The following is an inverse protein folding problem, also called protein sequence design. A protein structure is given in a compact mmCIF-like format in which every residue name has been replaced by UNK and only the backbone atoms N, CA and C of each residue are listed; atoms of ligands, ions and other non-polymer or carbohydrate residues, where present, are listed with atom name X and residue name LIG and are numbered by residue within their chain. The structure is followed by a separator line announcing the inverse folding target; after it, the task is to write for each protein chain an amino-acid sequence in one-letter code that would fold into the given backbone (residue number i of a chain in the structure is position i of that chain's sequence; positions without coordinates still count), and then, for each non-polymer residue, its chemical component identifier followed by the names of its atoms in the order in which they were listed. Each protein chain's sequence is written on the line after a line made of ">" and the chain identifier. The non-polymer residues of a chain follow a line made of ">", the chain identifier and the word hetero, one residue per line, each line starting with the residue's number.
data_IF_975286108438
#
_entry.id   IF_975286108438
#
_cell.length_a   1.000
_cell.length_b   1.000
_cell.length_c   1.000
_cell.angle_alpha   90.00
_cell.angle_beta   90.00
_cell.angle_gamma   90.00
#
_symmetry.space_group_name_H-M   'P 1'
#
loop_
_entity.id
_entity.type
_entity.pdbx_description
1 polymer ?
#
# COMPACT_ATOMS: atom_id res chain seq x y z
N UNK A 1 16.14 12.89 1.20
CA UNK A 1 17.33 11.94 0.75
C UNK A 1 16.39 10.97 0.06
N UNK A 2 16.40 11.28 -1.36
CA UNK A 2 15.72 9.66 -2.36
C UNK A 2 17.19 9.11 -1.86
N UNK A 3 16.53 7.56 -1.36
CA UNK A 3 17.89 6.77 -1.18
C UNK A 3 17.61 5.30 -2.05
N UNK A 4 16.85 4.89 -2.57
CA UNK A 4 16.41 4.15 -4.14
C UNK A 4 15.52 4.44 -5.26
N UNK A 5 15.46 4.35 -6.48
CA UNK A 5 14.95 4.49 -7.13
C UNK A 5 14.67 3.09 -8.62
N UNK A 6 13.66 2.79 -9.01
CA UNK A 6 13.34 1.77 -9.56
C UNK A 6 12.12 1.88 -10.55
N UNK A 7 12.43 1.09 -11.83
CA UNK A 7 11.45 1.09 -12.95
C UNK A 7 11.19 -0.28 -13.22
N UNK A 8 9.76 -0.15 -13.43
CA UNK A 8 9.17 -1.74 -13.97
C UNK A 8 8.03 -1.69 -14.88
N UNK A 9 8.18 -2.72 -15.80
CA UNK A 9 7.10 -2.85 -16.66
C UNK A 9 6.01 -3.62 -16.46
N UNK A 10 5.11 -3.30 -16.91
CA UNK A 10 3.76 -4.79 -16.32
C UNK A 10 3.40 -5.11 -17.35
N UNK A 11 3.19 -6.29 -18.28
CA UNK A 11 2.75 -6.76 -19.74
C UNK A 11 1.39 -7.05 -18.98
N UNK A 12 0.61 -5.74 -19.06
CA UNK A 12 -0.99 -6.35 -18.20
C UNK A 12 -1.96 -4.44 -18.95
N UNK A 13 -3.12 -4.52 -19.56
CA UNK A 13 -3.24 -3.22 -19.58
C UNK A 13 -3.82 -2.56 -17.98
N UNK A 14 -3.24 -1.20 -18.50
CA UNK A 14 -3.54 -0.23 -16.92
C UNK A 14 -4.34 -0.70 -16.37
N UNK A 15 -6.33 -0.75 -16.91
CA UNK A 15 -7.10 -1.01 -15.60
C UNK A 15 -7.00 -2.61 -15.00
N UNK A 16 -6.39 -3.21 -15.39
CA UNK A 16 -5.68 -4.31 -14.83
C UNK A 16 -5.02 -4.37 -14.09
N UNK A 17 -3.70 -3.68 -14.17
CA UNK A 17 -2.65 -3.22 -12.91
C UNK A 17 -3.21 -2.31 -11.78
N UNK A 18 -4.65 -1.44 -12.24
CA UNK A 18 -4.66 -0.39 -11.14
C UNK A 18 -6.00 -1.78 -10.44
N UNK A 19 -6.82 -2.52 -11.19
CA UNK A 19 -7.52 -3.31 -10.32
C UNK A 19 -6.70 -4.18 -9.16
N UNK A 20 -5.75 -4.97 -9.78
CA UNK A 20 -4.93 -5.62 -9.14
C UNK A 20 -4.42 -5.15 -7.82
N UNK A 21 -3.83 -3.64 -8.15
CA UNK A 21 -3.31 -3.12 -7.23
C UNK A 21 -3.92 -2.41 -5.90
N UNK A 22 -4.68 -2.23 -6.02
CA UNK A 22 -6.53 -1.75 -5.44
C UNK A 22 -6.83 -3.18 -4.32
N UNK A 23 -6.66 -4.44 -4.70
CA UNK A 23 -7.02 -5.60 -4.29
C UNK A 23 -5.84 -6.70 -4.35
N UNK A 24 -4.34 -5.53 -4.19
CA UNK A 24 -2.98 -6.55 -3.50
C UNK A 24 -3.25 -7.13 -2.82
N UNK A 25 -3.71 -7.08 -1.54
CA UNK A 25 -3.73 -7.87 -0.27
C UNK A 25 -5.42 -8.73 -0.16
N UNK A 26 -5.14 -9.71 0.40
CA UNK A 26 -3.89 -10.72 0.90
C UNK A 26 -3.47 -11.25 -0.43
N UNK A 27 -1.89 -11.73 -0.43
CA UNK A 27 -1.40 -12.41 -1.46
C UNK A 27 -0.11 -13.01 -0.89
N UNK A 28 -0.02 -14.25 -1.46
CA UNK A 28 1.20 -15.37 -1.35
C UNK A 28 2.74 -14.81 -1.06
N UNK A 29 2.86 -13.86 -1.79
CA UNK A 29 4.14 -13.56 -2.02
C UNK A 29 4.65 -12.11 -0.50
N UNK A 30 3.39 -12.03 -0.04
CA UNK A 30 3.96 -10.73 0.94
C UNK A 30 2.91 -11.49 2.08
N UNK A 31 2.92 -12.55 2.75
CA UNK A 31 1.98 -13.24 3.67
C UNK A 31 2.16 -12.38 5.30
N UNK A 32 3.08 -11.42 5.35
CA UNK A 32 3.45 -10.68 6.46
C UNK A 32 2.28 -9.21 6.54
N UNK A 33 1.21 -9.20 5.47
CA UNK A 33 0.39 -8.35 5.06
C UNK A 33 -0.88 -9.05 5.87
N UNK A 34 -1.19 -8.94 7.18
CA UNK A 34 -2.23 -9.45 7.63
C UNK A 34 -3.73 -9.03 7.82
N UNK A 35 -3.77 -7.25 7.56
CA UNK A 35 -5.10 -6.80 7.64
C UNK A 35 -4.87 -5.46 6.76
N UNK A 36 -5.51 -5.03 6.25
CA UNK A 36 -5.98 -3.79 5.39
C UNK A 36 -7.35 -3.94 5.38
N UNK A 37 -7.37 -1.92 6.08
CA UNK A 37 -8.88 -1.35 5.96
C UNK A 37 -8.73 -0.04 5.15
N UNK A 38 -9.55 0.16 4.51
CA UNK A 38 -9.85 1.27 3.82
C UNK A 38 -10.66 2.68 4.59
N UNK A 39 -9.79 3.33 5.55
CA UNK A 39 -9.87 4.35 6.19
C UNK A 39 -10.78 5.29 5.68
N UNK A 40 -10.60 5.85 4.09
CA UNK A 40 -11.56 6.73 3.70
C UNK A 40 -11.62 6.56 1.96
N UNK A 41 -12.44 6.88 1.22
CA UNK A 41 -12.82 7.08 -0.27
C UNK A 41 -13.20 8.04 -0.66
N UNK A 42 -12.85 9.01 -1.37
CA UNK A 42 -13.57 9.84 -2.08
C UNK A 42 -13.10 10.44 -3.43
N UNK A 43 -14.18 10.79 -4.12
CA UNK A 43 -14.10 11.16 -5.45
C UNK A 43 -13.57 12.70 -5.39
N UNK A 44 -12.41 13.67 -5.65
CA UNK A 44 -12.62 14.75 -6.05
C UNK A 44 -13.01 15.38 -6.69
N UNK A 45 -13.52 16.59 -6.95
CA UNK A 45 -13.64 17.54 -7.81
C UNK A 45 -13.12 17.33 -9.12
N UNK A 46 -12.29 17.39 -9.35
CA UNK A 46 -11.20 16.97 -10.79
C UNK A 46 -11.50 15.46 -11.24
N UNK A 47 -12.58 14.65 -10.37
CA UNK A 47 -12.96 13.27 -10.77
C UNK A 47 -11.44 12.17 -10.53
N UNK A 48 -10.61 12.40 -9.78
CA UNK A 48 -9.91 11.70 -9.33
C UNK A 48 -10.51 10.87 -7.74
N UNK A 49 -9.37 9.58 -7.74
CA UNK A 49 -9.93 9.02 -6.54
C UNK A 49 -8.94 8.98 -5.88
N UNK A 50 -9.59 9.39 -4.77
CA UNK A 50 -8.58 9.64 -3.25
C UNK A 50 -8.91 8.33 -2.31
N UNK A 51 -8.19 7.63 -1.65
CA UNK A 51 -7.78 6.16 -0.36
C UNK A 51 -6.82 7.00 0.25
N UNK A 52 -7.44 6.63 0.99
CA UNK A 52 -6.27 6.31 2.08
C UNK A 52 -6.66 5.11 3.04
N UNK A 53 -5.79 3.80 3.15
CA UNK A 53 -5.68 2.90 3.19
C UNK A 53 -4.72 2.13 4.29
N UNK A 54 -4.85 1.37 5.44
CA UNK A 54 -4.41 1.30 6.76
C UNK A 54 -3.86 -0.45 6.16
N UNK A 55 -2.85 -0.29 6.47
CA UNK A 55 -2.18 -1.84 6.34
C UNK A 55 -1.39 -2.02 7.61
N UNK A 56 -2.03 -3.56 8.47
CA UNK A 56 -1.39 -4.11 9.32
C UNK A 56 -0.67 -5.71 8.81
N UNK A 57 0.84 -5.07 9.55
CA UNK A 57 1.81 -5.70 8.92
C UNK A 57 2.07 -6.81 10.30
N UNK A 58 2.77 -7.96 10.36
CA UNK A 58 3.61 -8.90 11.42
C UNK A 58 4.76 -9.31 10.95
N UNK A 59 5.64 -9.74 11.81
CA UNK A 59 7.19 -10.68 11.41
C UNK A 59 8.18 -9.19 11.59
N UNK A 60 8.32 -8.60 12.72
CA UNK A 60 9.36 -7.73 13.82
C UNK A 60 10.25 -9.03 13.92
N UNK A 61 11.38 -9.23 13.28
CA UNK A 61 12.42 -9.93 13.99
C UNK A 61 12.84 -10.51 15.39
N UNK A 62 12.82 -10.94 16.21
CA UNK A 62 13.05 -11.47 17.16
C UNK A 62 14.00 -10.65 18.60
N UNK A 63 15.00 -10.47 18.12
CA UNK A 63 16.14 -9.69 17.93
C UNK A 63 15.49 -7.98 18.44
N UNK A 64 15.04 -7.82 17.61
CA UNK A 64 14.21 -6.27 17.62
C UNK A 64 13.13 -6.56 18.43
N UNK A 65 12.65 -7.08 18.77
CA UNK A 65 11.25 -7.06 19.75
C UNK A 65 11.92 -7.23 21.49
N UNK A 66 13.26 -8.25 21.31
CA UNK A 66 14.08 -8.27 22.55
C UNK A 66 14.34 -6.79 23.26
N UNK A 67 14.99 -6.13 21.94
CA UNK A 67 15.54 -4.69 22.45
C UNK A 67 14.68 -3.58 22.45
N UNK A 68 13.63 -3.65 22.04
CA UNK A 68 12.52 -2.86 22.27
C UNK A 68 11.36 -2.66 23.24
N UNK A 69 11.47 -3.98 24.06
CA UNK A 69 10.11 -4.42 24.64
C UNK A 69 9.26 -4.61 24.33
N UNK A 70 9.05 -4.74 22.86
CA UNK A 70 7.21 -4.71 22.54
C UNK A 70 6.29 -6.03 22.27
N UNK A 71 5.29 -5.78 22.98
CA UNK A 71 4.56 -6.45 23.50
C UNK A 71 3.68 -6.86 22.22
N UNK A 72 3.50 -5.48 21.34
CA UNK A 72 2.96 -5.40 20.10
C UNK A 72 3.80 -6.07 18.70
N UNK A 73 3.34 -7.05 18.52
CA UNK A 73 4.04 -7.71 17.31
C UNK A 73 3.64 -7.36 15.72
N UNK A 74 2.54 -6.25 15.37
CA UNK A 74 1.21 -5.48 14.84
C UNK A 74 2.18 -4.35 14.63
N UNK A 75 3.00 -3.90 13.32
CA UNK A 75 3.52 -2.56 12.69
C UNK A 75 2.11 -2.30 11.88
N UNK A 76 2.26 -0.92 12.08
CA UNK A 76 0.89 -0.21 10.80
C UNK A 76 1.52 0.64 10.32
N UNK A 77 0.70 0.65 8.73
CA UNK A 77 1.48 1.65 7.36
C UNK A 77 0.22 2.29 7.00
N UNK A 78 0.33 3.30 7.02
CA UNK A 78 -0.43 4.28 6.49
C UNK A 78 -0.32 4.26 4.42
N UNK A 79 -1.34 4.39 3.77
CA UNK A 79 -1.43 4.74 2.48
C UNK A 79 -2.14 5.79 1.82
N UNK A 80 -1.26 6.35 1.11
CA UNK A 80 -2.60 7.88 0.34
C UNK A 80 -2.13 7.21 -1.12
N UNK A 81 -3.18 6.65 -1.75
CA UNK A 81 -3.16 6.29 -3.26
C UNK A 81 -4.25 7.87 -4.08
N UNK A 82 -3.94 8.01 -5.29
CA UNK A 82 -4.34 9.25 -6.26
C UNK A 82 -4.62 8.14 -7.43
N UNK A 83 -5.80 7.85 -7.94
CA UNK A 83 -6.28 7.47 -9.63
C UNK A 83 -6.79 8.47 -10.25
N UNK A 84 -5.86 8.78 -11.35
CA UNK A 84 -6.53 9.87 -12.90
C UNK A 84 -6.74 8.45 -13.60
N UNK A 85 -8.47 8.57 -13.93
CA UNK A 85 -9.24 7.77 -14.67
C UNK A 85 -8.69 8.29 -15.79
N UNK A 86 -8.25 9.64 -16.34
CA UNK A 86 -8.46 10.21 -17.30
C UNK A 86 -6.88 10.19 -17.72
N UNK A 87 -6.29 10.26 -16.98
CA UNK A 87 -4.70 10.71 -17.68
C UNK A 87 -3.90 8.91 -17.58
N UNK A 88 -4.65 8.06 -16.69
CA UNK A 88 -4.43 7.05 -16.48
C UNK A 88 -2.92 6.30 -15.93
N UNK A 89 -3.00 7.43 -14.82
CA UNK A 89 -2.09 7.33 -13.78
C UNK A 89 -2.30 7.09 -11.96
N UNK A 90 -1.71 6.16 -11.50
CA UNK A 90 -1.73 6.37 -10.21
C UNK A 90 -0.75 6.36 -9.36
N UNK A 91 -1.00 6.72 -8.28
CA UNK A 91 0.25 8.04 -7.19
C UNK A 91 0.12 6.81 -5.95
N UNK A 92 0.93 6.64 -5.27
CA UNK A 92 1.30 5.50 -4.23
C UNK A 92 1.68 6.86 -2.95
N UNK A 93 1.75 7.13 -1.99
CA UNK A 93 2.46 7.47 -1.10
C UNK A 93 2.04 6.67 0.34
N UNK A 94 3.46 6.07 1.00
CA UNK A 94 3.38 5.59 1.66
C UNK A 94 4.27 6.26 2.95
N UNK A 95 3.53 6.30 4.63
CA UNK A 95 3.87 7.05 5.59
C UNK A 95 4.41 5.89 6.62
#
# INVERSE_FOLDING_TARGET
>A
MNIWTSESIFDHLWETVITATIQKYPNSMNPNVVGTDLLDRLLDPSGKLRSHTLFSTEGLPSIVKSLIGAARTKTQVQEHSVVDPTEKTVEFQIH
#
